data_IF_597058902993
#
_entry.id   IF_597058902993
#
_cell.length_a   1.000
_cell.length_b   1.000
_cell.length_c   1.000
_cell.angle_alpha   90.00
_cell.angle_beta   90.00
_cell.angle_gamma   90.00
#
_symmetry.space_group_name_H-M   'P 1'
#
loop_
_entity.id
_entity.type
_entity.pdbx_description
1 polymer ?
#
# COMPACT_ATOMS: atom_id res chain seq x y z
N UNK A 1 7.72 5.08 27.30
CA UNK A 1 8.72 4.70 26.43
C UNK A 1 8.43 2.74 26.25
N UNK A 2 6.59 2.71 25.83
CA UNK A 2 6.49 1.18 25.32
C UNK A 2 6.18 0.99 24.15
N UNK A 3 6.05 1.53 22.99
CA UNK A 3 5.30 1.96 22.16
C UNK A 3 6.68 1.87 20.50
N UNK A 4 7.42 1.73 20.97
CA UNK A 4 8.44 1.55 19.71
C UNK A 4 9.07 0.31 19.32
N UNK A 5 8.60 -1.01 20.05
CA UNK A 5 9.53 -2.51 20.00
C UNK A 5 8.40 -3.09 18.85
N UNK A 6 7.20 -2.72 19.16
CA UNK A 6 6.50 -3.71 18.15
C UNK A 6 6.50 -2.95 16.52
N UNK A 7 6.76 -1.49 16.32
CA UNK A 7 7.12 -1.42 15.12
C UNK A 7 8.28 -1.44 14.20
N UNK A 8 9.17 -1.74 14.93
CA UNK A 8 10.74 -1.81 14.68
C UNK A 8 10.88 -3.41 14.48
N UNK A 9 9.79 -4.33 15.17
CA UNK A 9 10.06 -5.55 14.67
C UNK A 9 9.45 -6.42 13.42
N UNK A 10 8.26 -5.38 12.90
CA UNK A 10 7.68 -6.33 11.83
C UNK A 10 8.83 -5.52 10.79
N UNK A 11 9.51 -4.66 10.97
CA UNK A 11 10.57 -4.15 9.42
C UNK A 11 11.65 -5.64 9.45
N UNK A 12 12.30 -6.45 10.24
CA UNK A 12 12.88 -7.33 10.24
C UNK A 12 12.92 -8.93 10.65
N UNK A 13 11.46 -8.82 9.75
CA UNK A 13 11.18 -10.43 9.62
C UNK A 13 10.98 -11.47 8.92
N UNK A 14 11.80 -12.10 8.72
CA UNK A 14 11.76 -13.51 7.20
C UNK A 14 10.81 -13.74 6.47
N UNK A 15 10.97 -14.26 5.67
CA UNK A 15 9.29 -14.74 4.79
C UNK A 15 8.15 -15.16 5.81
N UNK A 16 7.50 -14.45 6.16
CA UNK A 16 6.59 -14.74 6.91
C UNK A 16 5.01 -14.68 6.15
N UNK A 17 5.26 -14.45 4.86
CA UNK A 17 3.41 -14.81 3.87
C UNK A 17 3.02 -16.28 4.36
N UNK A 18 4.03 -17.05 3.58
CA UNK A 18 3.65 -18.62 3.95
C UNK A 18 3.81 -19.05 4.89
N UNK A 19 4.29 -18.55 6.36
CA UNK A 19 3.59 -18.83 7.33
C UNK A 19 2.34 -18.56 7.73
N UNK A 20 1.93 -17.41 7.75
CA UNK A 20 0.63 -16.22 7.92
C UNK A 20 -0.37 -17.10 7.14
N UNK A 21 -0.08 -17.55 5.45
CA UNK A 21 -1.30 -18.54 4.74
C UNK A 21 -1.58 -19.52 5.62
N UNK A 22 -0.11 -20.40 5.83
CA UNK A 22 -1.01 -21.46 6.47
C UNK A 22 -1.45 -21.70 7.86
N UNK A 23 -0.77 -20.23 8.84
CA UNK A 23 -1.84 -20.02 10.10
C UNK A 23 -3.35 -20.08 9.70
N UNK A 24 -3.43 -19.11 9.00
CA UNK A 24 -5.07 -18.87 8.39
C UNK A 24 -5.64 -20.08 7.94
N UNK A 25 -4.86 -20.94 7.14
CA UNK A 25 -5.40 -22.39 6.55
C UNK A 25 -5.84 -23.34 7.76
N UNK A 26 -4.97 -23.41 8.65
CA UNK A 26 -5.20 -24.52 9.76
C UNK A 26 -6.09 -23.81 11.00
N UNK A 27 -6.81 -22.89 10.96
CA UNK A 27 -7.37 -22.01 11.76
C UNK A 27 -8.72 -22.31 10.91
N UNK A 28 -8.67 -22.00 9.98
CA UNK A 28 -10.16 -22.14 8.88
C UNK A 28 -10.64 -24.32 9.15
N UNK A 29 -9.25 -24.86 8.78
CA UNK A 29 -9.75 -26.52 8.88
C UNK A 29 -10.08 -26.93 10.03
N UNK A 30 -9.80 -25.79 10.97
CA UNK A 30 -10.29 -25.94 12.29
C UNK A 30 -11.90 -25.95 12.89
N UNK A 31 -11.91 -24.64 12.24
CA UNK A 31 -13.22 -23.94 12.76
C UNK A 31 -14.39 -24.59 11.19
N UNK A 32 -14.14 -25.28 10.18
CA UNK A 32 -15.04 -25.67 9.86
C UNK A 32 -15.35 -27.21 9.86
N UNK A 33 -14.28 -27.76 11.05
CA UNK A 33 -14.90 -28.90 12.05
C UNK A 33 -15.76 -28.95 12.94
N UNK A 34 -15.96 -27.59 13.61
CA UNK A 34 -16.55 -26.79 14.31
C UNK A 34 -18.28 -26.61 13.99
N UNK A 35 -19.11 -26.81 14.31
CA UNK A 35 -20.56 -27.50 13.52
C UNK A 35 -21.47 -26.29 14.32
N UNK A 36 -21.39 -25.77 15.53
CA UNK A 36 -21.56 -24.78 16.36
C UNK A 36 -21.05 -23.60 16.55
N UNK A 37 -21.83 -22.64 15.48
CA UNK A 37 -20.62 -21.27 15.58
C UNK A 37 -20.40 -20.66 16.98
N UNK A 38 -21.15 -20.96 18.36
CA UNK A 38 -20.91 -20.45 19.59
C UNK A 38 -19.56 -21.04 20.08
N UNK A 39 -19.44 -22.39 19.55
CA UNK A 39 -18.00 -22.84 20.22
C UNK A 39 -16.58 -22.49 19.24
N UNK A 40 -17.14 -21.82 18.18
CA UNK A 40 -15.92 -21.58 16.89
C UNK A 40 -14.79 -20.17 17.98
N UNK A 41 -13.61 -20.52 18.39
CA UNK A 41 -12.55 -20.13 18.70
C UNK A 41 -12.05 -18.75 17.66
N UNK A 42 -12.02 -17.42 17.38
CA UNK A 42 -12.00 -17.11 15.97
C UNK A 42 -10.18 -16.51 16.38
N UNK A 43 -10.29 -15.97 17.97
CA UNK A 43 -9.24 -15.47 18.11
C UNK A 43 -7.67 -15.43 17.72
N UNK A 44 -7.55 -16.57 17.27
CA UNK A 44 -6.05 -16.55 16.29
C UNK A 44 -6.24 -16.02 14.64
N UNK A 45 -7.47 -16.49 14.13
CA UNK A 45 -8.10 -15.83 12.76
C UNK A 45 -7.55 -14.25 13.02
N UNK A 46 -8.20 -13.63 13.93
CA UNK A 46 -8.33 -12.09 14.29
C UNK A 46 -6.86 -11.69 14.09
N UNK A 47 -6.12 -12.37 15.30
CA UNK A 47 -4.69 -12.06 14.84
C UNK A 47 -4.02 -12.15 13.89
N UNK A 48 -4.54 -13.63 13.14
CA UNK A 48 -3.71 -13.26 12.20
C UNK A 48 -4.22 -12.58 10.97
N UNK A 49 -5.63 -11.92 10.69
CA UNK A 49 -5.89 -10.83 9.95
C UNK A 49 -5.48 -9.63 10.46
N UNK A 50 -5.27 -9.50 11.49
CA UNK A 50 -4.95 -8.17 11.84
C UNK A 50 -3.17 -7.48 11.60
N UNK A 51 -2.55 -9.06 11.29
CA UNK A 51 -1.32 -8.83 10.82
C UNK A 51 -1.15 -8.52 10.08
N UNK A 52 -2.22 -9.35 8.46
CA UNK A 52 -2.23 -8.63 7.36
C UNK A 52 -2.63 -7.49 7.08
N UNK A 53 -3.21 -7.18 8.19
CA UNK A 53 -3.84 -5.50 7.62
C UNK A 53 -2.76 -4.62 7.82
N UNK A 54 -1.88 -4.75 9.27
CA UNK A 54 -0.79 -4.23 9.43
C UNK A 54 -0.01 -4.26 8.23
N UNK A 55 0.43 -5.25 8.12
CA UNK A 55 1.73 -5.75 7.06
C UNK A 55 1.60 -5.33 5.56
N UNK A 56 0.34 -4.96 5.36
CA UNK A 56 -0.77 -5.02 3.97
C UNK A 56 -1.03 -3.33 3.70
N UNK A 57 -1.84 -2.89 4.49
CA UNK A 57 -2.93 -1.75 4.00
C UNK A 57 -2.39 -0.78 4.94
N UNK A 58 -1.74 -0.65 6.28
CA UNK A 58 -1.01 0.39 6.98
C UNK A 58 -0.17 0.80 6.02
N UNK A 59 1.00 -0.55 6.36
CA UNK A 59 2.34 0.04 5.38
C UNK A 59 1.84 0.35 3.98
N UNK A 60 1.13 0.41 3.05
CA UNK A 60 0.41 0.98 2.11
C UNK A 60 0.52 2.75 1.95
N UNK A 61 -0.50 2.58 2.94
CA UNK A 61 -0.99 4.14 3.68
C UNK A 61 -0.20 4.73 3.74
N UNK A 62 1.39 4.50 4.57
CA UNK A 62 2.38 5.03 4.78
C UNK A 62 3.37 5.25 3.92
N UNK A 63 2.69 4.88 2.17
CA UNK A 63 3.78 4.69 1.43
C UNK A 63 5.00 3.85 1.03
N UNK A 64 4.79 2.72 1.86
CA UNK A 64 5.33 1.02 1.95
C UNK A 64 5.02 0.19 0.73
N UNK A 65 3.93 0.80 -0.22
CA UNK A 65 3.94 -0.11 -1.50
C UNK A 65 4.61 -1.21 -2.10
N UNK A 66 6.13 -1.07 -2.76
CA UNK A 66 6.98 -1.57 -3.18
C UNK A 66 7.23 -2.58 -1.72
N UNK A 67 7.48 -2.07 -0.61
CA UNK A 67 8.08 -3.31 0.03
C UNK A 67 6.59 -4.17 0.23
N UNK A 68 5.45 -3.98 0.64
CA UNK A 68 3.90 -5.31 0.59
C UNK A 68 4.35 -5.85 -0.60
N UNK A 69 4.65 -5.05 -1.55
CA UNK A 69 4.64 -6.30 -2.93
C UNK A 69 5.98 -6.76 -3.37
N UNK A 70 6.99 -6.23 -2.60
CA UNK A 70 8.07 -7.46 -2.25
C UNK A 70 7.89 -8.89 -1.54
N UNK A 71 6.98 -8.03 -0.66
CA UNK A 71 6.67 -9.88 0.68
C UNK A 71 5.64 -10.12 -0.26
N UNK A 72 4.51 -9.94 -0.80
CA UNK A 72 3.18 -10.20 -1.46
C UNK A 72 3.56 -10.90 -2.65
N UNK A 73 4.35 -10.68 -3.31
CA UNK A 73 4.68 -10.85 -4.95
C UNK A 73 4.12 -12.28 -5.60
N UNK A 74 4.87 -13.01 -4.66
CA UNK A 74 4.92 -14.79 -4.76
C UNK A 74 3.64 -15.17 -3.89
N UNK A 75 2.81 -14.46 -3.38
CA UNK A 75 2.16 -15.30 -2.34
C UNK A 75 0.47 -14.36 -2.04
N UNK A 76 0.34 -13.44 -3.15
CA UNK A 76 -0.83 -12.32 -3.08
C UNK A 76 -2.62 -13.18 -3.33
N UNK A 77 -1.54 -14.49 -4.36
CA UNK A 77 -3.19 -15.16 -4.93
C UNK A 77 -3.37 -15.99 -3.62
N UNK A 78 -2.44 -16.61 -2.92
CA UNK A 78 -2.55 -17.58 -1.61
C UNK A 78 -2.81 -17.46 -0.82
N UNK A 79 -2.60 -16.24 -0.16
CA UNK A 79 -3.41 -15.02 0.65
C UNK A 79 -4.86 -15.19 0.58
N UNK A 80 -4.97 -14.56 -0.69
CA UNK A 80 -6.48 -14.11 -0.99
C UNK A 80 -7.54 -15.00 -1.44
N UNK A 81 -6.83 -16.25 -1.03
CA UNK A 81 -7.45 -17.67 -1.57
C UNK A 81 -7.73 -18.01 -0.10
N UNK A 82 -6.85 -18.08 0.75
CA UNK A 82 -6.81 -18.08 2.44
C UNK A 82 -8.61 -17.21 2.88
N UNK A 83 -7.91 -16.23 2.87
CA UNK A 83 -8.79 -14.93 3.30
C UNK A 83 -10.62 -15.42 2.71
N UNK A 84 -10.10 -15.87 1.73
CA UNK A 84 -11.86 -16.17 1.03
C UNK A 84 -12.36 -17.40 1.58
N UNK A 85 -11.73 -18.39 2.03
CA UNK A 85 -12.35 -19.76 2.74
C UNK A 85 -12.68 -18.78 4.25
N UNK A 86 -11.86 -18.16 4.42
CA UNK A 86 -12.32 -17.29 5.80
C UNK A 86 -13.15 -16.64 6.22
N UNK A 87 -13.39 -16.04 5.13
CA UNK A 87 -14.92 -15.57 5.22
C UNK A 87 -16.51 -16.03 5.07
N UNK A 88 -16.01 -17.58 4.50
CA UNK A 88 -17.15 -18.67 4.88
C UNK A 88 -16.98 -19.03 6.32
N UNK A 89 -16.74 -19.22 6.93
CA UNK A 89 -16.18 -19.95 8.41
C UNK A 89 -16.37 -18.32 9.49
N UNK A 90 -16.43 -17.17 9.09
CA UNK A 90 -16.99 -16.32 9.83
C UNK A 90 -18.38 -15.29 9.62
N UNK A 91 -19.42 -16.08 8.59
CA UNK A 91 -20.58 -15.52 8.15
C UNK A 91 -20.93 -16.00 9.61
N UNK A 92 -21.93 -14.92 10.67
CA UNK A 92 -22.70 -14.83 11.20
C UNK A 92 -21.76 -14.55 12.93
N UNK A 93 -20.48 -13.93 12.64
CA UNK A 93 -19.50 -13.74 13.74
C UNK A 93 -19.63 -12.20 13.66
N UNK A 94 -19.56 -11.57 15.27
CA UNK A 94 -20.00 -10.31 14.97
C UNK A 94 -18.72 -9.65 14.28
N UNK A 95 -17.89 -10.11 14.12
CA UNK A 95 -16.78 -9.61 13.15
C UNK A 95 -16.51 -9.32 12.48
N UNK A 96 -17.58 -10.38 11.28
CA UNK A 96 -17.50 -11.00 10.12
C UNK A 96 -17.43 -9.52 9.06
N UNK A 97 -18.45 -8.38 9.03
CA UNK A 97 -18.12 -6.93 8.19
C UNK A 97 -16.49 -6.80 8.38
N UNK A 98 -16.38 -6.36 9.41
CA UNK A 98 -15.22 -6.13 9.48
C UNK A 98 -14.00 -6.89 8.91
N UNK A 99 -13.73 -8.09 9.13
CA UNK A 99 -12.91 -8.96 8.41
C UNK A 99 -13.13 -9.02 6.96
N UNK A 100 -14.12 -9.15 6.51
CA UNK A 100 -14.73 -9.31 5.00
C UNK A 100 -14.52 -7.42 4.42
N UNK A 101 -14.51 -6.72 4.80
CA UNK A 101 -13.84 -5.37 4.53
C UNK A 101 -12.37 -5.28 4.47
N UNK A 102 -11.85 -6.16 5.11
CA UNK A 102 -10.51 -6.02 5.32
C UNK A 102 -10.10 -6.73 3.91
N UNK A 103 -10.70 -8.03 4.31
CA UNK A 103 -10.16 -9.09 2.42
C UNK A 103 -10.46 -8.43 1.50
N UNK A 104 -11.68 -7.37 1.14
CA UNK A 104 -12.10 -6.46 -0.11
C UNK A 104 -10.39 -5.66 -0.41
N UNK A 105 -10.18 -4.57 0.98
CA UNK A 105 -8.90 -3.70 0.47
C UNK A 105 -7.92 -4.43 0.24
N UNK A 106 -7.35 -5.70 0.76
CA UNK A 106 -6.19 -6.70 0.27
C UNK A 106 -6.54 -7.20 -1.24
N UNK A 107 -7.88 -7.18 -1.81
CA UNK A 107 -7.91 -7.23 -2.99
C UNK A 107 -7.65 -6.54 -4.00
N UNK A 108 -7.85 -5.14 -3.76
CA UNK A 108 -7.77 -4.22 -4.24
C UNK A 108 -6.11 -3.63 -4.24
N UNK A 109 -5.91 -3.45 -3.04
CA UNK A 109 -4.21 -3.28 -3.12
C UNK A 109 -3.24 -4.37 -3.62
N UNK A 110 -3.53 -5.90 -3.77
CA UNK A 110 -2.39 -6.13 -3.94
C UNK A 110 -2.72 -6.81 -5.33
N UNK A 111 -3.91 -5.75 -6.29
CA UNK A 111 -3.94 -5.98 -7.25
C UNK A 111 -3.85 -7.65 -8.13
N UNK A 112 -4.55 -8.12 -7.66
CA UNK A 112 -5.12 -9.57 -8.18
C UNK A 112 -5.96 -9.32 -8.90
N UNK A 113 -5.93 -10.60 -9.81
CA UNK A 113 -7.34 -10.85 -10.86
C UNK A 113 -8.43 -11.04 -9.94
N UNK A 114 -9.80 -10.02 -10.95
CA UNK A 114 -10.82 -11.12 -10.00
C UNK A 114 -11.49 -12.08 -11.02
N UNK A 115 -10.81 -13.06 -10.66
CA UNK A 115 -11.33 -14.37 -10.64
C UNK A 115 -12.30 -15.11 -9.87
N UNK A 116 -13.56 -15.01 -10.36
CA UNK A 116 -14.44 -16.02 -9.33
C UNK A 116 -14.63 -17.36 -8.87
N UNK A 117 -13.51 -18.15 -9.84
CA UNK A 117 -12.88 -19.62 -9.43
C UNK A 117 -12.50 -19.47 -8.56
N UNK A 118 -11.78 -18.50 -7.80
CA UNK A 118 -10.52 -18.68 -7.08
C UNK A 118 -10.90 -18.41 -6.21
N UNK A 119 -11.90 -16.98 -5.63
CA UNK A 119 -12.14 -15.77 -4.92
C UNK A 119 -13.79 -16.12 -4.53
N UNK A 120 -13.67 -15.28 -2.98
CA UNK A 120 -15.37 -15.23 -2.46
C UNK A 120 -15.54 -14.34 -3.15
N UNK A 121 -17.19 -14.77 -3.55
CA UNK A 121 -17.96 -13.55 -4.18
C UNK A 121 -18.18 -12.17 -3.35
N UNK A 122 -18.30 -12.40 -2.18
CA UNK A 122 -18.47 -10.90 -1.38
C UNK A 122 -17.01 -10.15 -1.40
N UNK A 123 -15.70 -11.07 -1.82
CA UNK A 123 -14.97 -10.07 -1.66
C UNK A 123 -14.57 -9.29 -3.18
N UNK A 124 -14.89 -10.32 -4.16
CA UNK A 124 -14.99 -9.55 -5.53
C UNK A 124 -15.84 -8.60 -5.62
N UNK A 125 -17.27 -8.58 -4.82
CA UNK A 125 -18.12 -7.58 -5.16
C UNK A 125 -17.64 -6.46 -4.29
N UNK A 126 -17.08 -5.94 -3.08
CA UNK A 126 -16.56 -4.97 -2.55
C UNK A 126 -15.01 -4.63 -2.95
N UNK A 127 -13.99 -5.45 -3.70
CA UNK A 127 -13.48 -4.77 -4.45
C UNK A 127 -14.02 -4.09 -5.87
N UNK A 128 -14.56 -4.80 -6.57
CA UNK A 128 -14.63 -4.14 -7.41
C UNK A 128 -15.69 -2.57 -7.48
N UNK A 129 -16.47 -2.67 -6.12
CA UNK A 129 -17.42 -1.44 -5.77
C UNK A 129 -16.25 -0.63 -5.28
N UNK A 130 -14.82 -0.63 -4.55
CA UNK A 130 -13.81 -0.09 -3.82
C UNK A 130 -13.45 0.66 -5.84
N UNK A 131 -12.96 -0.13 -6.77
CA UNK A 131 -12.71 -0.18 -7.86
C UNK A 131 -13.25 1.35 -8.77
N UNK A 132 -14.80 1.11 -8.15
CA UNK A 132 -15.47 2.10 -9.20
C UNK A 132 -15.51 3.36 -8.61
N UNK A 133 -15.28 3.42 -6.81
CA UNK A 133 -14.90 4.79 -6.38
C UNK A 133 -13.77 5.22 -6.69
N UNK A 134 -12.65 4.00 -7.00
CA UNK A 134 -11.46 4.74 -7.49
C UNK A 134 -11.46 5.31 -8.79
N UNK A 135 -12.44 5.28 -9.26
CA UNK A 135 -12.23 5.56 -11.37
C UNK A 135 -12.72 7.15 -11.09
N UNK A 136 -14.01 7.22 -9.59
CA UNK A 136 -14.22 8.66 -9.87
C UNK A 136 -13.25 9.61 -8.98
N UNK A 137 -12.08 8.93 -8.33
CA UNK A 137 -11.01 9.66 -8.15
C UNK A 137 -10.61 10.32 -9.22
N UNK A 138 -10.33 11.22 -9.52
CA UNK A 138 -9.38 12.29 -10.05
C UNK A 138 -7.78 12.18 -10.24
N UNK A 139 -7.61 11.75 -11.67
CA UNK A 139 -5.85 11.67 -11.71
C UNK A 139 -4.97 12.72 -11.37
N UNK A 140 -5.50 13.87 -11.01
CA UNK A 140 -4.72 14.82 -9.62
C UNK A 140 -4.34 14.56 -8.72
N UNK A 141 -5.53 14.13 -7.62
CA UNK A 141 -6.03 13.42 -6.67
C UNK A 141 -4.97 12.12 -6.18
N UNK A 142 -4.39 11.33 -7.11
CA UNK A 142 -3.86 10.19 -7.20
C UNK A 142 -2.33 10.70 -7.02
N UNK A 143 -1.98 11.50 -8.26
CA UNK A 143 -0.39 11.75 -8.12
C UNK A 143 -0.41 12.77 -6.90
N UNK A 144 -1.24 13.37 -6.22
CA UNK A 144 -1.04 15.03 -5.63
C UNK A 144 -0.82 13.71 -4.02
N UNK A 145 -1.79 12.51 -3.94
CA UNK A 145 -1.70 11.94 -2.73
C UNK A 145 -0.33 11.19 -2.67
N UNK A 146 0.02 10.25 -4.01
CA UNK A 146 1.62 9.79 -4.44
C UNK A 146 2.56 10.58 -4.16
N UNK A 147 2.66 11.45 -4.85
CA UNK A 147 4.09 12.58 -4.44
C UNK A 147 3.73 13.70 -3.12
N UNK A 148 3.08 13.48 -2.13
CA UNK A 148 2.83 13.80 -0.86
C UNK A 148 3.11 12.66 0.06
N UNK A 149 2.60 11.18 -0.24
CA UNK A 149 3.47 10.31 0.34
C UNK A 149 4.65 10.19 0.28
N UNK A 150 5.65 9.97 -1.07
CA UNK A 150 6.70 9.62 -1.13
C UNK A 150 7.75 10.98 -1.07
N UNK A 151 6.90 12.37 -0.43
CA UNK A 151 7.69 13.22 -0.05
C UNK A 151 7.48 13.68 1.56
N UNK A 152 6.36 12.55 2.53
CA UNK A 152 6.36 12.97 3.77
C UNK A 152 7.09 11.80 4.03
N UNK A 153 7.48 10.58 3.67
CA UNK A 153 7.98 9.36 3.98
C UNK A 153 9.62 9.10 4.55
N UNK A 154 9.68 8.68 5.40
CA UNK A 154 11.17 9.07 6.87
C UNK A 154 11.91 7.75 5.76
N UNK A 155 11.42 7.17 4.68
CA UNK A 155 12.37 6.18 4.03
C UNK A 155 13.34 6.55 2.86
N UNK A 156 13.88 5.37 2.96
CA UNK A 156 14.87 5.09 1.21
C UNK A 156 13.65 4.17 0.63
N UNK A 157 13.95 5.12 -1.13
CA UNK A 157 12.95 5.09 -1.99
C UNK A 157 13.38 3.65 -3.18
N UNK A 158 14.55 3.39 -2.29
CA UNK A 158 15.21 2.28 -3.58
C UNK A 158 14.82 1.33 -3.23
N UNK A 159 14.47 0.16 -3.65
CA UNK A 159 14.04 -0.99 -4.32
C UNK A 159 14.84 -2.06 -3.00
N UNK A 160 14.49 -2.69 -2.17
CA UNK A 160 14.96 -3.75 -1.50
C UNK A 160 15.67 -2.80 -0.05
N UNK A 161 15.50 -1.68 0.10
CA UNK A 161 16.16 -1.07 1.00
C UNK A 161 15.18 -0.91 2.08
N UNK A 162 15.61 -0.94 3.23
CA UNK A 162 14.39 -1.24 4.37
C UNK A 162 15.07 -0.14 5.34
N UNK A 163 15.85 1.14 5.03
CA UNK A 163 16.82 1.71 5.68
C UNK A 163 15.84 3.47 6.02
N UNK A 164 15.39 3.48 6.95
CA UNK A 164 14.50 5.27 7.57
C UNK A 164 15.32 6.48 8.19
N UNK A 165 14.93 7.38 8.24
CA UNK A 165 15.96 8.03 8.88
C UNK A 165 16.03 7.78 10.46
N UNK A 166 14.81 6.84 11.01
CA UNK A 166 14.88 6.87 12.13
C UNK A 166 15.80 5.70 12.39
N UNK A 167 16.06 4.58 11.55
CA UNK A 167 16.98 3.20 11.72
C UNK A 167 18.46 4.08 11.75
N UNK A 168 18.70 4.65 10.78
CA UNK A 168 20.14 5.49 10.77
C UNK A 168 20.46 6.39 11.25
N UNK A 169 19.64 7.42 12.14
CA UNK A 169 19.54 8.20 12.82
C UNK A 169 20.21 9.14 11.92
N UNK A 170 19.72 9.21 10.96
CA UNK A 170 20.22 10.14 10.28
C UNK A 170 19.38 10.69 8.98
N UNK A 171 19.18 11.92 8.42
CA UNK A 171 18.60 12.62 7.63
C UNK A 171 18.99 11.95 5.56
N UNK A 172 17.91 11.57 5.53
CA UNK A 172 18.44 11.18 3.80
C UNK A 172 18.63 11.81 2.75
N UNK A 173 19.23 11.80 1.73
CA UNK A 173 19.44 12.78 0.92
C UNK A 173 18.28 12.80 0.14
N UNK A 174 17.74 14.04 -0.05
CA UNK A 174 16.76 13.92 -1.76
C UNK A 174 17.19 13.86 -2.77
N UNK A 175 16.80 13.46 -4.03
CA UNK A 175 17.01 13.26 -5.06
C UNK A 175 17.30 15.32 -6.00
N UNK A 176 18.01 15.27 -6.19
CA UNK A 176 18.62 16.64 -6.49
C UNK A 176 17.40 17.22 -7.69
N UNK A 177 17.02 16.11 -8.81
CA UNK A 177 16.14 16.98 -9.77
C UNK A 177 14.46 17.22 -8.83
N UNK A 178 14.14 16.16 -8.72
CA UNK A 178 12.73 16.28 -8.45
C UNK A 178 12.58 16.95 -6.89
N UNK A 179 13.89 16.72 -6.00
CA UNK A 179 13.58 17.07 -4.70
C UNK A 179 12.67 16.46 -3.52
N UNK A 180 12.12 15.82 -3.94
CA UNK A 180 10.78 14.65 -3.01
C UNK A 180 11.05 13.46 -2.72
N UNK A 181 11.92 12.55 -3.42
CA UNK A 181 11.93 11.23 -3.54
C UNK A 181 13.34 11.00 -2.36
N UNK A 182 13.36 10.79 -1.62
CA UNK A 182 14.49 10.84 -0.56
C UNK A 182 15.76 9.29 -0.41
N UNK A 183 16.70 9.61 -0.62
CA UNK A 183 17.66 8.11 -0.64
C UNK A 183 18.52 7.85 0.70
N UNK A 184 19.05 7.05 1.30
CA UNK A 184 20.11 6.80 2.51
C UNK A 184 21.54 6.66 1.80
N UNK A 185 21.65 6.91 0.22
CA UNK A 185 22.90 6.75 -0.39
C UNK A 185 22.79 6.76 -1.94
N UNK A 186 23.82 7.21 -2.39
CA UNK A 186 23.70 7.75 -4.08
C UNK A 186 23.71 6.27 -4.49
N UNK A 187 24.58 4.83 -3.46
CA UNK A 187 24.31 3.55 -4.27
C UNK A 187 22.87 3.45 -4.26
N UNK A 188 21.75 3.56 -3.65
CA UNK A 188 20.69 3.56 -3.47
C UNK A 188 19.86 4.31 -4.32
N UNK A 189 20.58 5.80 -4.79
CA UNK A 189 19.47 6.52 -5.36
C UNK A 189 19.45 5.78 -7.18
N UNK A 190 20.80 5.71 -6.93
CA UNK A 190 21.52 4.23 -8.81
C UNK A 190 20.76 3.48 -8.85
N UNK A 191 20.58 2.55 -7.61
CA UNK A 191 19.42 1.24 -7.95
C UNK A 191 18.17 1.81 -8.42
N UNK A 192 17.47 2.72 -7.89
CA UNK A 192 15.90 3.31 -8.10
C UNK A 192 15.75 4.08 -9.44
N UNK A 193 16.94 4.60 -9.78
CA UNK A 193 17.28 5.71 -11.38
C UNK A 193 17.24 4.40 -12.47
N UNK A 194 17.60 3.02 -12.46
CA UNK A 194 17.50 2.07 -13.57
C UNK A 194 16.28 1.18 -13.22
N UNK A 195 15.67 1.13 -12.21
CA UNK A 195 14.62 -0.15 -11.54
C UNK A 195 14.02 -0.36 -13.35
N UNK A 196 13.45 -1.62 -13.40
CA UNK A 196 13.17 -2.16 -14.95
C UNK A 196 11.39 -1.84 -15.05
N UNK A 197 10.83 -2.14 -13.77
CA UNK A 197 9.08 -1.98 -13.69
C UNK A 197 8.95 -0.07 -13.72
N UNK A 198 9.49 0.60 -12.59
CA UNK A 198 9.25 1.74 -12.67
C UNK A 198 10.37 2.57 -12.57
N UNK A 199 11.28 3.13 -13.59
CA UNK A 199 12.65 3.57 -13.05
C UNK A 199 12.67 5.48 -12.64
N UNK A 200 13.26 5.79 -11.36
CA UNK A 200 13.20 7.15 -11.39
C UNK A 200 13.73 7.83 -12.40
N UNK A 201 14.37 7.73 -12.93
CA UNK A 201 14.83 8.75 -14.25
C UNK A 201 13.88 9.01 -14.74
N UNK A 202 12.78 8.33 -15.17
CA UNK A 202 11.25 8.46 -15.86
C UNK A 202 10.84 9.55 -14.97
N UNK A 203 10.35 9.27 -13.67
CA UNK A 203 8.99 10.04 -12.87
C UNK A 203 9.57 11.20 -12.39
N UNK A 204 11.38 11.57 -12.62
CA UNK A 204 11.02 12.27 -11.85
C UNK A 204 11.11 13.34 -11.85
N UNK A 205 11.29 14.07 -13.81
CA UNK A 205 10.89 15.10 -14.04
C UNK A 205 9.47 15.39 -14.16
N UNK A 206 8.57 14.49 -14.14
CA UNK A 206 7.60 14.68 -14.00
C UNK A 206 6.81 14.72 -12.33
N UNK A 207 7.19 14.33 -11.68
CA UNK A 207 7.05 14.45 -10.28
C UNK A 207 7.59 16.38 -10.34
N UNK A 208 8.96 16.27 -10.62
CA UNK A 208 9.34 17.83 -10.58
C UNK A 208 7.83 19.15 -11.17
N UNK A 209 7.77 18.47 -12.36
CA UNK A 209 6.93 19.58 -12.84
C UNK A 209 5.46 19.47 -12.37
N UNK A 210 5.01 18.30 -11.56
CA UNK A 210 3.64 18.39 -11.34
C UNK A 210 3.92 18.80 -9.72
N UNK A 211 5.04 19.05 -8.86
CA UNK A 211 5.41 20.03 -7.59
C UNK A 211 5.40 21.21 -7.79
N UNK A 212 5.88 21.57 -8.87
CA UNK A 212 6.21 22.97 -8.65
C UNK A 212 4.77 23.81 -9.61
N UNK A 213 4.23 22.97 -10.27
CA UNK A 213 2.82 23.97 -10.79
C UNK A 213 1.90 23.56 -9.65
N UNK A 214 2.04 23.09 -8.96
CA UNK A 214 1.39 23.06 -7.24
C UNK A 214 1.85 23.45 -6.31
N UNK A 215 2.87 24.25 -6.57
CA UNK A 215 3.76 24.97 -5.11
C UNK A 215 3.42 23.77 -4.00
N UNK A 216 3.82 22.70 -4.38
CA UNK A 216 3.60 22.03 -3.41
C UNK A 216 4.87 22.11 -2.48
N UNK A 217 4.65 22.16 -0.81
CA UNK A 217 6.28 22.32 -0.19
C UNK A 217 7.04 21.29 0.10
N UNK A 218 8.51 21.54 -0.02
CA UNK A 218 9.48 20.75 0.13
C UNK A 218 9.43 19.94 1.70
N UNK A 219 9.84 18.63 2.26
CA UNK A 219 9.76 17.69 3.76
C UNK A 219 9.60 18.63 4.63
N UNK A 220 10.92 19.82 4.67
CA UNK A 220 11.47 20.78 5.29
C UNK A 220 11.14 22.27 5.40
N UNK A 221 10.62 22.37 4.36
CA UNK A 221 9.53 24.15 4.61
C UNK A 221 8.90 24.05 5.98
N UNK A 222 9.09 25.14 6.43
CA UNK A 222 8.35 25.14 8.58
C UNK A 222 7.32 25.53 8.13
N UNK A 223 6.25 24.93 7.14
CA UNK A 223 4.76 25.64 6.57
C UNK A 223 3.51 24.60 6.96
N UNK A 224 2.40 24.61 7.26
CA UNK A 224 1.20 24.68 7.10
C UNK A 224 0.80 23.35 5.84
N UNK A 225 0.50 22.48 6.27
CA UNK A 225 0.26 21.27 5.10
C UNK A 225 -1.21 22.42 4.50
N UNK A 226 -1.15 22.18 2.97
CA UNK A 226 -2.26 23.10 2.62
C UNK A 226 -3.87 22.22 3.00
N UNK A 227 -4.89 22.93 3.15
CA UNK A 227 -5.85 22.11 3.11
C UNK A 227 -6.81 21.89 1.83
N UNK A 228 -7.76 20.97 1.84
CA UNK A 228 -7.85 20.32 0.15
C UNK A 228 -8.92 21.00 -0.86
N UNK A 229 -9.17 21.91 -0.14
CA UNK A 229 -9.97 22.79 -0.49
C UNK A 229 -9.12 24.18 -1.99
N UNK A 230 -8.19 23.99 -1.53
CA UNK A 230 -7.12 24.88 -2.16
C UNK A 230 -6.82 24.03 -3.96
N UNK A 231 -7.21 22.79 -3.59
CA UNK A 231 -7.04 21.67 -4.79
C UNK A 231 -8.12 22.18 -5.52
N UNK A 232 -9.07 22.49 -5.44
CA UNK A 232 -10.48 22.19 -6.27
C UNK A 232 -10.38 23.51 -7.53
N UNK A 233 -9.60 24.61 -7.62
CA UNK A 233 -9.27 25.82 -8.43
C UNK A 233 -8.21 25.59 -9.59
N UNK A 234 -7.20 24.68 -8.95
CA UNK A 234 -6.26 23.87 -10.37
C UNK A 234 -6.54 23.21 -11.52
N UNK A 235 -8.29 22.33 -11.30
CA UNK A 235 -8.64 21.52 -12.34
C UNK A 235 -8.97 22.08 -13.67
N UNK A 236 -9.54 23.45 -13.74
CA UNK A 236 -10.64 24.62 -14.33
C UNK A 236 -9.74 25.07 -15.43
N UNK A 237 -8.44 25.30 -15.72
CA UNK A 237 -7.49 25.65 -16.61
C UNK A 237 -6.65 24.57 -17.12
N UNK A 238 -6.75 23.87 -18.33
CA UNK A 238 -6.68 23.17 -19.77
C UNK A 238 -5.50 22.50 -19.84
N UNK A 239 -4.48 22.45 -18.56
CA UNK A 239 -3.10 21.78 -18.18
C UNK A 239 -3.14 20.68 -18.45
N UNK A 240 -4.73 19.57 -18.09
CA UNK A 240 -4.52 18.38 -18.04
C UNK A 240 -4.58 17.10 -19.34
N UNK A 241 -4.96 17.85 -20.42
CA UNK A 241 -4.53 17.01 -21.85
C UNK A 241 -3.29 16.55 -21.69
N UNK A 242 -1.88 17.26 -21.42
CA UNK A 242 -1.04 16.00 -22.05
C UNK A 242 -0.46 15.06 -20.60
N UNK A 243 -1.11 15.11 -19.77
CA UNK A 243 -0.91 14.11 -18.37
C UNK A 243 -1.78 13.01 -18.56
N UNK A 244 -2.83 13.17 -19.66
CA UNK A 244 -4.00 11.64 -19.99
C UNK A 244 -3.32 10.94 -20.39
N UNK A 245 -1.93 11.11 -21.45
CA UNK A 245 -1.02 9.90 -21.76
C UNK A 245 -0.54 8.61 -20.49
N UNK A 246 -1.54 8.02 -20.24
CA UNK A 246 -1.78 6.86 -20.06
C UNK A 246 -0.43 6.11 -18.99
N UNK A 247 0.12 6.49 -18.53
CA UNK A 247 1.20 6.31 -18.07
C UNK A 247 1.85 6.82 -16.56
N UNK A 248 1.48 7.76 -16.60
CA UNK A 248 2.09 8.86 -15.34
C UNK A 248 1.47 8.58 -14.02
N UNK A 249 0.22 8.39 -14.14
CA UNK A 249 -0.92 8.16 -12.68
C UNK A 249 -0.54 6.62 -12.34
N UNK A 250 -0.49 5.10 -13.74
CA UNK A 250 -0.48 4.25 -13.80
C UNK A 250 1.10 3.71 -12.74
N UNK A 251 2.30 4.33 -13.05
CA UNK A 251 3.32 4.30 -12.93
C UNK A 251 3.35 4.70 -11.58
N UNK A 252 2.97 5.68 -11.14
CA UNK A 252 3.36 6.28 -9.86
C UNK A 252 2.29 6.04 -8.77
N UNK A 253 0.97 5.02 -8.86
CA UNK A 253 0.27 4.83 -8.39
C UNK A 253 1.04 3.00 -8.00
N UNK A 254 1.96 2.23 -9.56
CA UNK A 254 2.52 1.05 -9.28
C UNK A 254 3.60 1.75 -8.47
N UNK A 255 4.54 2.08 -7.93
CA UNK A 255 5.06 3.31 -6.95
C UNK A 255 4.43 3.01 -6.03
N UNK A 256 3.53 2.81 -5.59
CA UNK A 256 2.81 3.51 -3.98
C UNK A 256 1.90 1.83 -4.04
N UNK A 257 1.62 1.29 -4.86
CA UNK A 257 0.56 0.13 -4.52
C UNK A 257 1.57 -1.61 -5.33
N UNK A 258 2.62 -1.07 -5.94
CA UNK A 258 3.62 -2.18 -6.27
C UNK A 258 5.14 -2.09 -5.63
#
# INVERSE_FOLDING_TARGET
>A
MAGTTLSVMVFIIPSFGPQLIEVINKNVDSLEKTASLADRDFSVLQQAEGTVQVSTIEMIRQGEGMRVNSYWKNHKEALLRALSRAVNVTIGAPFHNEFLRTACLLHDFLCVPHDPTKYHSLILKGSLAMDEEHKKENDFWKAYTAIRQVTLSDRCHAPGCLETFTSTGRKFQNCSGCKRVSYCSEKCQKRAWKLGEAPHKIICPLVKEFSDRMKLQFKFADGEVLPPDVVGGCVGRGVWVRWRRIRFVDILSSWIRC
#
